data_IF_100140210640
#
_entry.id   IF_100140210640
#
_cell.length_a   1.000
_cell.length_b   1.000
_cell.length_c   1.000
_cell.angle_alpha   90.00
_cell.angle_beta   90.00
_cell.angle_gamma   90.00
#
_symmetry.space_group_name_H-M   'P 1'
#
loop_
_entity.id
_entity.type
_entity.pdbx_description
1 polymer ?
#
# COMPACT_ATOMS: atom_id res chain seq x y z
N UNK A 1 -31.73 59.81 -16.39
CA UNK A 1 -31.83 58.33 -16.12
C UNK A 1 -31.02 57.56 -16.43
N UNK A 2 -30.53 56.37 -15.93
CA UNK A 2 -29.36 55.27 -16.01
C UNK A 2 -28.08 55.69 -15.43
N UNK A 3 -28.38 55.54 -13.85
CA UNK A 3 -27.30 55.42 -12.62
C UNK A 3 -27.33 54.47 -12.93
N UNK A 4 -25.59 53.50 -12.45
CA UNK A 4 -25.62 52.21 -12.01
C UNK A 4 -25.36 50.41 -12.90
N UNK A 5 -24.41 50.89 -13.86
CA UNK A 5 -23.76 49.64 -13.83
C UNK A 5 -22.03 49.57 -14.51
N UNK A 6 -21.39 50.45 -13.62
CA UNK A 6 -19.56 50.49 -13.89
C UNK A 6 -18.81 50.06 -12.36
N UNK A 7 -19.72 49.40 -11.16
CA UNK A 7 -18.78 49.51 -10.46
C UNK A 7 -18.94 47.53 -9.56
N UNK A 8 -18.52 47.03 -10.32
CA UNK A 8 -18.62 45.38 -9.64
C UNK A 8 -18.10 45.09 -10.15
N UNK A 9 -16.73 44.97 -11.08
CA UNK A 9 -15.53 44.24 -11.67
C UNK A 9 -14.45 44.07 -10.99
N UNK A 10 -14.30 44.87 -9.54
CA UNK A 10 -13.29 45.37 -9.18
C UNK A 10 -12.94 44.80 -7.73
N UNK A 11 -13.63 43.39 -7.53
CA UNK A 11 -13.67 43.01 -6.48
C UNK A 11 -13.25 41.64 -6.25
N UNK A 12 -12.54 40.64 -7.32
CA UNK A 12 -11.97 39.36 -7.31
C UNK A 12 -11.00 39.21 -7.70
N UNK A 13 -9.68 39.80 -6.93
CA UNK A 13 -8.15 39.58 -7.41
C UNK A 13 -7.26 39.27 -5.79
N UNK A 14 -8.20 38.67 -4.78
CA UNK A 14 -6.71 38.39 -3.84
C UNK A 14 -7.50 36.54 -3.48
N UNK A 15 -7.78 35.64 -4.48
CA UNK A 15 -7.23 34.58 -4.12
C UNK A 15 -5.54 34.28 -3.69
N UNK A 16 -5.52 34.94 -2.62
CA UNK A 16 -4.50 34.25 -2.33
C UNK A 16 -3.68 33.01 -2.03
N UNK A 17 -2.96 32.32 -3.01
CA UNK A 17 -2.57 30.81 -3.21
C UNK A 17 -2.07 30.39 -1.87
N UNK A 18 -3.20 30.34 -1.14
CA UNK A 18 -2.56 29.12 0.06
C UNK A 18 -1.38 27.81 -0.69
N UNK A 19 -0.42 28.22 -0.55
CA UNK A 19 0.63 27.46 -0.73
C UNK A 19 0.32 26.50 0.53
N UNK A 20 0.19 26.01 0.40
CA UNK A 20 0.48 24.52 1.76
C UNK A 20 2.00 24.46 1.46
N UNK A 21 3.05 24.73 2.33
CA UNK A 21 4.11 23.86 2.25
C UNK A 21 3.94 22.87 2.34
N UNK A 22 3.90 22.65 1.33
CA UNK A 22 4.56 20.98 0.71
C UNK A 22 5.93 20.56 1.70
N UNK A 23 6.01 20.24 2.50
CA UNK A 23 7.29 20.20 3.47
C UNK A 23 8.07 18.87 2.28
N UNK A 24 9.23 19.29 1.64
CA UNK A 24 9.67 18.54 1.25
C UNK A 24 9.68 17.07 1.73
N UNK A 25 9.30 16.12 0.67
CA UNK A 25 9.19 14.74 0.81
C UNK A 25 10.51 14.03 1.57
N UNK A 26 10.22 13.88 3.26
CA UNK A 26 12.10 13.23 3.58
C UNK A 26 12.54 12.48 3.23
N UNK A 27 13.21 12.11 2.99
CA UNK A 27 13.99 11.16 1.70
C UNK A 27 13.68 9.72 2.24
N UNK A 28 13.52 9.21 1.14
CA UNK A 28 12.81 7.58 1.63
C UNK A 28 13.46 6.87 2.94
N UNK A 29 12.93 6.45 3.33
CA UNK A 29 13.10 6.06 4.87
C UNK A 29 12.71 7.12 6.06
N UNK A 30 13.70 8.05 5.93
CA UNK A 30 14.18 8.81 6.80
C UNK A 30 15.09 8.84 7.41
N UNK A 31 15.29 9.03 8.90
CA UNK A 31 16.27 9.45 9.69
C UNK A 31 15.71 7.93 10.89
N UNK A 32 14.62 7.57 10.69
CA UNK A 32 13.98 6.35 11.35
C UNK A 32 14.02 5.21 10.56
N UNK A 33 14.44 4.79 9.58
CA UNK A 33 14.11 3.60 8.83
C UNK A 33 14.48 2.97 9.57
N UNK A 34 15.86 2.43 10.38
CA UNK A 34 16.09 1.17 10.92
C UNK A 34 15.83 1.31 12.44
N UNK A 35 15.46 1.83 12.79
CA UNK A 35 14.58 1.73 14.28
C UNK A 35 13.27 1.43 14.08
N UNK A 36 12.71 2.00 13.10
CA UNK A 36 11.35 1.48 12.56
C UNK A 36 11.23 -0.20 12.07
N UNK A 37 12.60 -0.56 11.49
CA UNK A 37 12.51 -1.94 11.08
C UNK A 37 12.90 -2.78 12.31
N UNK A 38 13.45 -2.37 13.06
CA UNK A 38 14.23 -2.87 14.30
C UNK A 38 12.54 -3.39 15.31
N UNK A 39 11.83 -1.99 15.35
CA UNK A 39 10.83 -1.88 16.44
C UNK A 39 9.90 -3.51 15.39
N UNK A 40 10.05 -2.68 14.40
CA UNK A 40 8.79 -3.71 13.55
C UNK A 40 8.86 -5.31 13.10
N UNK A 41 10.26 -5.69 13.46
CA UNK A 41 10.73 -7.31 13.80
C UNK A 41 10.23 -7.34 14.70
N UNK A 42 10.36 -6.64 15.58
CA UNK A 42 10.79 -7.28 17.64
C UNK A 42 9.00 -7.23 18.04
N UNK A 43 8.21 -6.76 17.10
CA UNK A 43 6.75 -6.81 17.26
C UNK A 43 6.23 -7.94 17.33
N UNK A 44 6.84 -8.78 16.47
CA UNK A 44 6.13 -10.63 16.37
C UNK A 44 7.05 -11.41 17.45
N UNK A 45 5.99 -11.89 17.56
CA UNK A 45 6.36 -13.45 19.20
C UNK A 45 7.70 -14.56 18.22
N UNK A 46 8.30 -14.83 18.66
CA UNK A 46 9.76 -15.30 18.86
C UNK A 46 9.20 -16.88 18.26
N UNK A 47 8.26 -17.40 18.78
CA UNK A 47 7.52 -18.63 18.88
C UNK A 47 6.61 -18.85 17.97
N UNK A 48 6.34 -17.66 16.75
CA UNK A 48 5.50 -17.86 15.62
C UNK A 48 6.35 -19.43 14.80
N UNK A 49 5.48 -20.11 13.88
CA UNK A 49 6.31 -21.13 12.67
C UNK A 49 6.90 -20.37 11.69
N UNK A 50 8.26 -20.94 11.59
CA UNK A 50 8.76 -19.98 10.98
C UNK A 50 8.17 -19.73 9.53
N UNK A 51 7.46 -20.49 9.33
CA UNK A 51 6.57 -19.85 7.15
C UNK A 51 5.63 -18.81 7.45
N UNK A 52 5.74 -18.74 9.26
CA UNK A 52 4.75 -17.23 9.06
C UNK A 52 5.95 -15.85 9.36
N UNK A 53 6.94 -16.16 9.57
CA UNK A 53 8.03 -15.00 10.00
C UNK A 53 8.67 -15.14 8.95
N UNK A 54 8.71 -15.54 7.39
CA UNK A 54 9.28 -15.59 5.93
C UNK A 54 8.10 -14.23 5.34
N UNK A 55 6.90 -14.35 5.86
CA UNK A 55 6.61 -12.77 5.25
C UNK A 55 6.93 -11.52 6.04
N UNK A 56 7.43 -11.71 7.05
CA UNK A 56 8.46 -10.44 7.34
C UNK A 56 9.08 -9.86 6.04
N UNK A 57 9.68 -10.98 5.39
CA UNK A 57 11.02 -10.40 4.42
C UNK A 57 10.41 -10.33 3.81
N UNK A 58 10.93 -8.26 3.38
CA UNK A 58 10.18 -8.02 2.40
C UNK A 58 11.16 -8.48 0.78
N UNK A 59 11.11 -8.61 0.11
CA UNK A 59 11.69 -8.83 -1.57
C UNK A 59 12.24 -7.48 -2.13
N UNK A 60 12.49 -7.13 -3.17
CA UNK A 60 13.43 -6.09 -3.75
C UNK A 60 12.40 -4.75 -4.22
N UNK A 61 11.17 -5.65 -4.57
CA UNK A 61 10.36 -5.13 -4.90
C UNK A 61 9.20 -4.46 -4.20
N UNK A 62 9.27 -4.89 -2.72
CA UNK A 62 8.49 -4.66 -1.78
C UNK A 62 9.23 -3.18 -0.95
N UNK A 63 10.55 -3.48 -0.45
CA UNK A 63 11.47 -2.82 -0.32
C UNK A 63 11.33 -1.16 -0.70
N UNK A 64 11.76 -1.38 -2.04
CA UNK A 64 11.82 -0.42 -3.16
C UNK A 64 10.68 0.61 -3.33
N UNK A 65 9.29 -0.38 -3.65
CA UNK A 65 8.25 0.28 -3.24
C UNK A 65 8.01 1.51 -2.26
N UNK A 66 8.39 0.71 -0.72
CA UNK A 66 8.36 1.22 0.66
C UNK A 66 9.22 2.46 1.10
N UNK A 67 10.63 2.56 0.02
CA UNK A 67 11.70 3.26 -0.22
C UNK A 67 10.79 4.47 -0.89
N UNK A 68 10.48 4.43 -2.24
CA UNK A 68 9.92 5.25 -3.12
C UNK A 68 8.22 5.70 -2.85
N UNK A 69 7.70 5.56 -1.56
CA UNK A 69 6.19 5.12 -1.91
C UNK A 69 5.65 5.28 -3.19
N UNK A 70 5.55 4.21 -3.55
CA UNK A 70 5.67 3.45 -4.73
C UNK A 70 5.23 4.38 -6.11
N UNK A 71 6.49 5.44 -5.86
CA UNK A 71 6.42 6.14 -6.91
C UNK A 71 7.91 6.40 -7.10
N UNK A 72 8.72 5.42 -7.59
CA UNK A 72 10.01 5.10 -8.21
C UNK A 72 10.52 5.35 -9.42
N UNK A 73 11.73 6.04 -9.50
CA UNK A 73 12.30 6.38 -10.85
C UNK A 73 12.12 5.26 -11.68
N UNK A 74 11.61 5.38 -13.53
CA UNK A 74 11.00 5.18 -14.37
C UNK A 74 12.01 3.74 -14.55
N UNK A 75 13.89 3.91 -14.65
CA UNK A 75 14.53 3.04 -14.74
C UNK A 75 14.71 1.97 -13.71
N UNK A 76 14.52 2.37 -12.56
CA UNK A 76 14.37 1.74 -11.31
C UNK A 76 12.95 0.38 -11.59
N UNK A 77 11.86 1.37 -12.06
CA UNK A 77 10.61 0.00 -12.34
C UNK A 77 10.30 -0.49 -13.23
N UNK A 78 11.36 -0.17 -14.19
CA UNK A 78 11.85 -0.94 -15.53
C UNK A 78 12.60 -2.42 -15.09
N UNK A 79 13.19 -2.13 -14.36
CA UNK A 79 14.06 -3.13 -13.62
C UNK A 79 13.42 -3.89 -12.93
N UNK A 80 12.60 -3.62 -11.77
CA UNK A 80 11.71 -4.13 -10.72
C UNK A 80 10.27 -5.39 -11.94
N UNK A 81 10.07 -4.70 -13.07
CA UNK A 81 9.24 -5.08 -13.80
C UNK A 81 9.43 -6.56 -14.58
N UNK A 82 10.95 -6.27 -15.28
CA UNK A 82 11.73 -7.16 -15.82
C UNK A 82 11.96 -8.27 -14.88
N UNK A 83 12.08 -8.10 -13.99
CA UNK A 83 12.51 -9.21 -12.26
C UNK A 83 11.16 -9.86 -11.89
N UNK A 84 9.58 -9.03 -12.14
CA UNK A 84 9.13 -9.68 -11.83
C UNK A 84 7.95 -10.61 -12.47
N UNK A 85 8.42 -9.94 -13.73
CA UNK A 85 7.76 -10.89 -15.19
C UNK A 85 9.00 -12.13 -15.41
N UNK A 86 9.84 -12.45 -14.63
CA UNK A 86 10.83 -13.59 -14.91
C UNK A 86 10.52 -14.68 -13.60
N UNK A 87 9.44 -14.06 -12.97
CA UNK A 87 8.76 -15.00 -11.44
C UNK A 87 7.65 -15.73 -12.43
N UNK A 88 6.79 -15.47 -13.62
CA UNK A 88 5.66 -15.38 -14.04
C UNK A 88 5.51 -16.84 -14.59
N UNK A 89 4.84 -18.26 -14.40
CA UNK A 89 4.81 -19.15 -14.71
C UNK A 89 3.07 -19.26 -15.32
N UNK A 90 3.53 -19.68 -16.79
CA UNK A 90 2.91 -19.68 -17.80
C UNK A 90 2.22 -21.45 -17.11
N UNK A 91 0.95 -21.71 -17.78
CA UNK A 91 0.35 -23.10 -17.76
C UNK A 91 1.05 -23.64 -19.42
N UNK A 92 1.34 -25.15 -19.14
CA UNK A 92 1.76 -25.77 -20.32
C UNK A 92 1.16 -25.96 -21.19
N UNK A 93 -0.11 -26.11 -21.34
CA UNK A 93 -1.02 -26.25 -22.19
C UNK A 93 -1.78 -25.10 -23.04
N UNK A 94 -0.83 -24.33 -22.62
CA UNK A 94 -0.98 -22.80 -23.22
C UNK A 94 -2.49 -21.87 -23.10
N UNK A 95 -3.31 -22.56 -22.08
CA UNK A 95 -4.53 -21.78 -22.02
C UNK A 95 -4.61 -21.19 -20.73
N UNK A 96 -5.08 -19.73 -21.06
CA UNK A 96 -4.95 -18.46 -20.23
C UNK A 96 -6.49 -18.31 -19.59
N UNK A 97 -7.45 -18.84 -21.14
CA UNK A 97 -8.82 -18.76 -20.10
C UNK A 97 -9.26 -20.32 -19.52
N UNK A 98 -10.14 -20.07 -18.73
CA UNK A 98 -10.75 -21.45 -17.71
C UNK A 98 -11.90 -20.66 -17.90
N UNK A 99 -12.50 -21.43 -17.13
CA UNK A 99 -14.60 -21.49 -16.67
C UNK A 99 -14.64 -20.04 -16.00
N UNK A 100 -15.10 -19.04 -16.60
CA UNK A 100 -15.67 -17.87 -15.66
C UNK A 100 -16.36 -18.05 -14.74
N UNK A 101 -17.03 -19.08 -14.36
CA UNK A 101 -18.35 -19.28 -13.42
C UNK A 101 -17.17 -19.76 -11.86
N UNK A 102 -16.00 -19.86 -12.17
CA UNK A 102 -15.16 -20.45 -11.38
C UNK A 102 -14.44 -19.56 -10.92
N UNK A 103 -13.44 -18.42 -12.10
CA UNK A 103 -13.39 -17.17 -11.89
C UNK A 103 -13.89 -16.22 -11.11
N UNK A 104 -15.37 -15.97 -11.26
CA UNK A 104 -16.26 -15.19 -10.71
C UNK A 104 -16.65 -15.87 -9.01
N UNK A 105 -16.09 -17.05 -8.71
CA UNK A 105 -16.39 -17.23 -7.15
C UNK A 105 -14.96 -17.21 -6.61
N UNK A 106 -13.82 -16.87 -7.24
CA UNK A 106 -12.41 -16.57 -6.96
C UNK A 106 -12.32 -15.13 -6.94
N UNK A 107 -13.02 -14.50 -7.46
CA UNK A 107 -12.94 -13.16 -7.56
C UNK A 107 -13.80 -12.57 -5.85
N UNK A 108 -14.99 -13.04 -5.57
CA UNK A 108 -15.79 -13.07 -4.46
C UNK A 108 -15.24 -13.37 -3.77
N UNK A 109 -14.32 -14.28 -3.55
CA UNK A 109 -13.65 -14.58 -1.97
C UNK A 109 -12.42 -13.72 -1.79
N UNK A 110 -12.40 -13.43 -0.36
CA UNK A 110 -11.69 -12.44 0.52
C UNK A 110 -10.97 -12.88 1.41
N UNK A 111 -11.07 -14.52 1.41
CA UNK A 111 -10.47 -15.51 2.41
C UNK A 111 -9.14 -16.41 2.11
N UNK A 112 -8.14 -16.33 2.80
CA UNK A 112 -7.02 -16.67 2.51
C UNK A 112 -5.70 -16.12 3.17
N UNK A 113 -4.99 -17.07 3.71
CA UNK A 113 -3.73 -16.43 4.27
C UNK A 113 -3.89 -15.48 5.25
N UNK A 114 -4.36 -15.71 6.31
CA UNK A 114 -4.79 -15.03 7.49
C UNK A 114 -3.69 -15.53 8.14
N UNK A 115 -3.02 -14.30 9.14
CA UNK A 115 -2.15 -14.85 10.57
C UNK A 115 -3.19 -14.99 11.77
N UNK A 116 -2.62 -15.69 12.66
CA UNK A 116 -3.61 -16.18 13.48
C UNK A 116 -3.80 -17.61 14.33
N UNK A 117 -3.87 -17.72 15.23
CA UNK A 117 -4.13 -19.12 16.05
C UNK A 117 -5.58 -18.24 16.62
N UNK A 118 -6.65 -18.73 16.28
CA UNK A 118 -7.88 -18.40 16.96
C UNK A 118 -7.42 -18.25 18.26
N UNK A 119 -7.63 -16.87 19.09
CA UNK A 119 -8.26 -16.80 20.43
C UNK A 119 -9.26 -16.49 20.40
N UNK A 120 -10.42 -17.94 20.83
CA UNK A 120 -11.33 -17.40 21.43
C UNK A 120 -11.48 -16.81 22.59
N UNK A 121 -12.25 -15.55 22.85
CA UNK A 121 -12.62 -14.85 23.56
C UNK A 121 -13.01 -15.90 24.61
N UNK A 122 -12.81 -15.88 26.13
CA UNK A 122 -13.09 -16.62 26.88
C UNK A 122 -14.46 -16.32 26.87
N UNK A 123 -15.50 -17.43 27.11
CA UNK A 123 -16.91 -17.35 27.00
C UNK A 123 -17.52 -16.83 28.58
N UNK A 124 -17.73 -15.52 28.64
CA UNK A 124 -17.95 -14.87 29.19
C UNK A 124 -18.71 -13.00 29.03
N UNK A 125 -19.04 -12.25 29.85
CA UNK A 125 -19.64 -11.49 30.01
C UNK A 125 -18.43 -9.99 29.65
N UNK A 126 -18.42 -10.04 28.86
CA UNK A 126 -17.38 -8.48 27.98
C UNK A 126 -16.45 -8.97 27.03
N UNK A 127 -16.64 -8.87 25.67
CA UNK A 127 -15.85 -8.73 24.36
C UNK A 127 -15.87 -7.09 24.32
N UNK A 128 -15.43 -5.89 24.49
CA UNK A 128 -16.19 -4.54 24.03
C UNK A 128 -16.18 -3.87 25.26
N UNK A 129 -15.41 -3.72 26.34
CA UNK A 129 -15.65 -2.41 27.04
C UNK A 129 -14.41 -1.51 26.87
#
# INVERSE_FOLDING_TARGET
MKLKIALFCALTATFATSALAQKAAEAPGGKYAKDAEQMFRASFRADNPKYWMTRLEQDETMKTCLQYRDNPPRKIGEKLEKLNAATIRYPVDGKLIGDWKEGEKLAAVGTGGHIGFIQPDPAGPRAWR
#
